data_IF_157312821655
#
_entry.id   IF_157312821655
#
_cell.length_a   1.000
_cell.length_b   1.000
_cell.length_c   1.000
_cell.angle_alpha   90.00
_cell.angle_beta   90.00
_cell.angle_gamma   90.00
#
_symmetry.space_group_name_H-M   'P 1'
#
loop_
_entity.id
_entity.type
_entity.pdbx_description
1 polymer ?
#
# COMPACT_ATOMS: atom_id res chain seq x y z
N UNK A 1 69.58 50.03 -1.57
CA UNK A 1 69.00 49.58 -2.79
C UNK A 1 70.11 48.36 -3.19
N UNK A 2 68.81 47.46 -3.55
CA UNK A 2 67.50 47.09 -3.35
C UNK A 2 67.02 45.65 -3.17
N UNK A 3 66.58 45.04 -2.04
CA UNK A 3 65.20 44.08 -1.79
C UNK A 3 65.75 42.86 -1.80
N UNK A 4 65.66 42.53 -0.43
CA UNK A 4 65.44 40.75 -0.16
C UNK A 4 64.14 40.70 -0.86
N UNK A 5 63.80 39.91 -2.00
CA UNK A 5 62.71 39.41 -2.20
C UNK A 5 61.99 38.33 -1.29
N UNK A 6 61.18 39.01 -0.92
CA UNK A 6 60.31 38.60 0.04
C UNK A 6 59.53 37.06 -0.78
N UNK A 7 60.49 35.90 -0.35
CA UNK A 7 59.52 34.57 -1.21
C UNK A 7 58.02 34.27 -0.72
N UNK A 8 57.43 34.62 -1.69
CA UNK A 8 55.99 34.50 -1.28
C UNK A 8 55.99 32.85 -2.25
N UNK A 9 55.26 32.08 -0.68
CA UNK A 9 54.76 31.14 -0.98
C UNK A 9 53.74 31.19 -1.21
N UNK A 10 53.06 30.81 -2.46
CA UNK A 10 52.01 30.11 -2.94
C UNK A 10 51.18 28.79 -2.78
N UNK A 11 49.43 28.63 -2.98
CA UNK A 11 49.28 27.89 -2.86
C UNK A 11 48.82 26.58 -4.42
N UNK A 12 49.45 25.52 -3.76
CA UNK A 12 49.67 24.19 -3.77
C UNK A 12 48.41 23.25 -4.33
N UNK A 13 48.29 23.59 -5.37
CA UNK A 13 46.39 22.47 -5.91
C UNK A 13 46.78 20.99 -5.31
N UNK A 14 48.36 20.91 -5.07
CA UNK A 14 48.30 19.10 -4.49
C UNK A 14 47.98 19.15 -3.01
N UNK A 15 47.83 20.34 -2.08
CA UNK A 15 47.18 20.09 -1.19
C UNK A 15 45.93 20.20 -0.62
N UNK A 16 44.84 20.22 -1.92
CA UNK A 16 43.28 19.48 -1.65
C UNK A 16 43.21 18.32 -2.22
N UNK A 17 44.95 17.25 -2.52
CA UNK A 17 44.74 15.97 -2.43
C UNK A 17 45.35 15.40 -1.13
N UNK A 18 46.23 16.29 -0.18
CA UNK A 18 46.47 15.91 0.83
C UNK A 18 45.85 15.48 2.24
N UNK A 19 45.70 14.53 2.83
CA UNK A 19 44.77 13.67 3.97
C UNK A 19 44.84 14.96 5.39
N UNK A 20 43.49 15.21 5.40
CA UNK A 20 43.45 16.33 6.67
C UNK A 20 43.33 17.53 6.38
N UNK A 21 43.81 17.75 4.64
CA UNK A 21 43.27 19.46 3.82
C UNK A 21 42.29 19.24 3.02
N UNK A 22 42.82 18.12 2.03
CA UNK A 22 41.60 18.10 1.11
C UNK A 22 40.16 18.28 1.14
N UNK A 23 39.40 17.82 2.44
CA UNK A 23 38.06 17.97 2.15
C UNK A 23 37.84 20.31 2.76
N UNK A 24 38.88 20.77 3.23
CA UNK A 24 38.59 21.55 4.38
C UNK A 24 39.25 22.83 3.31
N UNK A 25 40.21 22.75 2.20
CA UNK A 25 41.17 23.94 2.21
C UNK A 25 40.32 23.99 0.50
N UNK A 26 39.81 25.17 -0.17
CA UNK A 26 39.93 25.48 -1.35
C UNK A 26 40.87 26.53 -2.14
N UNK A 27 41.63 26.69 -3.20
CA UNK A 27 42.23 27.73 -3.55
C UNK A 27 41.21 28.80 -4.19
N UNK A 28 41.50 30.30 -3.67
CA UNK A 28 41.12 31.67 -3.94
C UNK A 28 41.22 32.01 -5.64
N UNK A 29 40.17 31.77 -6.34
CA UNK A 29 40.37 32.68 -7.94
C UNK A 29 41.23 34.01 -7.79
N UNK A 30 41.87 34.27 -8.41
CA UNK A 30 42.82 35.38 -8.37
C UNK A 30 43.42 36.05 -7.72
N UNK A 31 43.80 34.93 -6.34
CA UNK A 31 44.55 35.47 -5.16
C UNK A 31 45.23 33.87 -4.87
N UNK A 32 46.57 33.68 -5.55
CA UNK A 32 47.29 32.45 -4.85
C UNK A 32 48.44 32.92 -3.31
N UNK A 33 48.03 33.48 -2.75
CA UNK A 33 48.60 34.03 -1.43
C UNK A 33 47.72 33.50 -0.03
N UNK A 34 46.92 32.63 -0.51
CA UNK A 34 45.60 32.82 0.45
C UNK A 34 44.66 31.29 0.23
N UNK A 35 44.23 30.28 1.12
CA UNK A 35 42.93 29.44 0.87
C UNK A 35 41.77 30.10 1.46
N UNK A 36 41.29 29.23 1.10
CA UNK A 36 39.92 29.56 1.69
C UNK A 36 39.51 27.78 2.65
N UNK A 37 39.10 28.31 3.67
CA UNK A 37 38.66 27.25 4.60
C UNK A 37 36.94 27.00 4.11
N UNK A 38 36.72 26.15 3.67
CA UNK A 38 35.25 25.63 3.00
C UNK A 38 34.38 25.49 4.25
N UNK A 39 34.67 25.21 5.54
CA UNK A 39 33.99 25.06 6.91
C UNK A 39 33.92 26.67 7.74
N UNK A 40 35.11 27.50 7.84
CA UNK A 40 35.39 28.33 8.32
C UNK A 40 34.75 29.66 7.52
N UNK A 41 34.61 29.65 6.44
CA UNK A 41 34.26 30.55 5.21
C UNK A 41 35.04 31.79 5.14
N UNK A 42 36.29 31.46 5.82
CA UNK A 42 37.90 32.56 5.92
C UNK A 42 39.02 32.50 4.91
N UNK A 43 39.62 33.45 4.98
CA UNK A 43 41.06 33.05 4.16
C UNK A 43 42.01 32.69 5.23
N UNK A 44 42.44 32.16 4.96
CA UNK A 44 44.14 31.16 5.48
C UNK A 44 44.87 31.62 4.80
N UNK A 45 46.29 32.09 5.20
CA UNK A 45 47.38 32.38 4.66
C UNK A 45 48.23 30.92 3.75
N UNK A 46 48.41 31.17 2.35
CA UNK A 46 48.79 29.47 1.73
C UNK A 46 49.98 29.55 2.92
N UNK A 47 50.44 29.14 3.48
CA UNK A 47 51.63 28.54 4.18
C UNK A 47 50.92 26.75 4.57
N UNK A 48 51.64 26.06 4.22
CA UNK A 48 51.45 24.88 5.09
C UNK A 48 50.61 24.67 6.22
N UNK A 49 52.13 25.26 6.66
CA UNK A 49 52.17 25.03 8.74
C UNK A 49 50.89 25.92 9.58
N UNK A 50 50.25 26.83 7.73
CA UNK A 50 49.16 27.89 8.46
C UNK A 50 47.86 26.81 8.70
N UNK A 51 47.70 26.53 7.20
CA UNK A 51 46.18 25.14 7.04
C UNK A 51 46.51 24.61 8.03
N UNK A 52 47.27 23.47 8.36
CA UNK A 52 47.37 22.72 9.47
C UNK A 52 47.14 23.13 11.12
N UNK A 53 47.76 24.27 11.01
CA UNK A 53 47.32 25.03 12.58
C UNK A 53 45.71 25.76 12.87
N UNK A 54 45.05 26.01 11.24
CA UNK A 54 44.09 26.57 11.28
C UNK A 54 42.98 25.75 12.30
N UNK A 55 43.13 24.19 11.50
CA UNK A 55 42.42 22.58 12.03
C UNK A 55 42.22 22.91 13.70
N UNK A 56 43.42 23.57 14.37
CA UNK A 56 43.26 23.47 15.89
C UNK A 56 42.30 24.80 16.28
N UNK A 57 42.27 25.58 15.60
CA UNK A 57 41.56 27.09 16.35
C UNK A 57 40.27 26.69 16.60
N UNK A 58 39.54 27.20 17.50
CA UNK A 58 38.02 26.83 18.41
C UNK A 58 37.35 27.32 17.22
N UNK A 59 37.50 28.75 16.54
CA UNK A 59 36.44 28.55 15.27
C UNK A 59 36.34 27.58 14.57
N UNK A 60 37.26 26.84 14.12
CA UNK A 60 37.24 25.95 13.19
C UNK A 60 36.44 24.90 13.75
N UNK A 61 36.71 24.05 15.11
CA UNK A 61 36.47 22.86 15.74
C UNK A 61 34.71 22.83 15.90
N UNK A 62 34.37 24.36 16.29
CA UNK A 62 32.52 24.77 16.25
C UNK A 62 32.69 24.49 15.15
N UNK A 63 32.96 25.19 13.63
CA UNK A 63 32.34 24.75 12.71
C UNK A 63 32.56 23.98 11.56
N UNK A 64 33.31 23.12 12.07
CA UNK A 64 33.69 22.04 11.42
C UNK A 64 32.83 20.42 12.36
N UNK A 65 32.10 20.69 13.26
CA UNK A 65 31.58 20.03 14.72
C UNK A 65 30.52 19.20 13.76
N UNK A 66 29.41 19.87 12.74
CA UNK A 66 28.59 19.47 11.82
C UNK A 66 28.92 18.43 11.21
N UNK A 67 30.49 18.60 10.69
CA UNK A 67 30.28 17.64 9.43
C UNK A 67 31.47 16.73 9.36
N UNK A 68 32.46 17.01 10.82
CA UNK A 68 33.13 15.99 11.01
C UNK A 68 33.02 14.84 11.93
N UNK A 69 30.93 14.68 12.07
CA UNK A 69 30.97 13.24 11.92
C UNK A 69 29.61 12.98 10.66
N UNK A 70 30.61 12.68 9.76
CA UNK A 70 29.08 11.76 8.71
C UNK A 70 28.73 10.72 9.16
N UNK A 71 27.99 11.01 10.11
CA UNK A 71 27.00 9.58 10.23
C UNK A 71 26.66 9.21 8.81
N UNK A 72 27.05 7.85 7.90
CA UNK A 72 26.48 6.97 7.63
C UNK A 72 25.21 6.81 8.05
N UNK A 73 23.93 6.93 7.24
CA UNK A 73 22.98 6.48 7.89
C UNK A 73 23.14 4.95 7.77
N UNK A 74 23.99 4.32 7.93
CA UNK A 74 24.50 2.94 7.97
C UNK A 74 24.92 2.36 9.33
N UNK A 75 25.41 3.72 10.33
CA UNK A 75 25.47 3.55 11.95
C UNK A 75 24.63 4.12 12.77
N UNK A 76 23.53 4.56 12.23
CA UNK A 76 21.92 4.38 13.38
C UNK A 76 22.08 2.77 13.85
N UNK A 77 22.54 2.67 14.35
CA UNK A 77 22.61 1.49 15.11
C UNK A 77 21.69 2.07 16.34
N UNK A 78 21.05 1.84 16.90
CA UNK A 78 20.90 2.29 18.08
C UNK A 78 21.15 2.93 18.97
N UNK A 79 21.82 4.02 19.48
CA UNK A 79 22.97 4.33 20.62
C UNK A 79 22.53 3.12 21.65
N UNK A 80 23.24 2.53 22.03
CA UNK A 80 23.83 1.44 22.78
C UNK A 80 23.71 2.55 24.00
N UNK A 81 22.59 3.44 24.42
CA UNK A 81 22.52 4.02 25.71
C UNK A 81 22.53 2.77 26.82
N UNK A 82 23.87 2.97 27.82
CA UNK A 82 24.14 2.12 28.79
C UNK A 82 22.64 3.03 29.59
N UNK A 83 21.92 2.24 30.50
CA UNK A 83 20.71 2.88 31.17
C UNK A 83 19.27 2.43 30.74
N UNK A 84 19.38 2.11 29.58
CA UNK A 84 17.65 1.89 29.19
C UNK A 84 17.49 0.75 30.02
N UNK A 85 16.38 0.33 31.03
CA UNK A 85 15.97 -0.63 31.43
C UNK A 85 15.51 -1.79 30.60
N UNK A 86 15.12 -3.38 30.76
CA UNK A 86 13.99 -3.85 29.93
C UNK A 86 13.07 -4.14 29.71
N UNK A 87 12.37 -2.94 31.03
CA UNK A 87 10.97 -3.06 30.85
C UNK A 87 10.66 -1.87 30.25
N UNK A 88 11.53 -0.79 30.36
CA UNK A 88 11.18 0.07 29.45
C UNK A 88 11.30 0.01 27.47
N UNK A 89 12.06 -1.27 27.39
CA UNK A 89 12.28 -1.60 25.95
C UNK A 89 10.80 -2.52 25.44
N UNK A 90 10.75 -3.34 26.83
CA UNK A 90 9.04 -3.86 26.16
C UNK A 90 8.24 -2.55 26.29
N UNK A 91 7.78 -1.93 27.06
CA UNK A 91 6.84 -0.87 26.56
C UNK A 91 7.04 -0.40 25.08
N UNK A 92 8.08 0.36 25.01
CA UNK A 92 8.28 0.57 23.89
C UNK A 92 8.05 0.01 22.57
N UNK A 93 8.28 -1.13 22.67
CA UNK A 93 7.78 -2.22 21.72
C UNK A 93 6.37 -2.88 21.77
N UNK A 94 5.86 -3.07 23.21
CA UNK A 94 4.26 -3.20 22.81
C UNK A 94 4.06 -2.01 22.24
N UNK A 95 3.84 -0.80 22.22
CA UNK A 95 3.56 0.70 21.83
C UNK A 95 3.72 1.17 20.12
N UNK A 96 4.91 0.34 20.09
CA UNK A 96 4.99 0.04 18.67
C UNK A 96 4.33 -0.66 17.85
N UNK A 97 4.14 -1.65 18.59
CA UNK A 97 3.51 -3.28 17.84
C UNK A 97 2.03 -2.59 18.21
N UNK A 98 1.47 -1.80 18.81
CA UNK A 98 -0.23 -1.25 19.14
C UNK A 98 0.04 -0.22 17.83
N UNK A 99 0.79 0.62 17.41
CA UNK A 99 0.61 1.29 16.47
C UNK A 99 0.44 1.22 15.08
N UNK A 100 1.76 -0.18 14.78
CA UNK A 100 1.78 -0.92 13.85
C UNK A 100 0.23 -1.31 13.48
N UNK A 101 -0.35 -1.86 14.34
CA UNK A 101 -1.84 -2.30 13.86
C UNK A 101 -2.78 -1.41 14.20
N UNK A 102 -3.23 -0.46 14.79
CA UNK A 102 -4.44 0.37 14.92
C UNK A 102 -4.04 1.79 14.46
N UNK A 103 -3.03 2.35 14.21
CA UNK A 103 -2.62 3.96 14.23
C UNK A 103 -1.84 4.08 13.17
N UNK A 104 -1.58 5.20 12.76
CA UNK A 104 -0.74 6.11 11.92
C UNK A 104 0.81 6.28 13.05
N UNK A 105 1.96 6.42 12.20
CA UNK A 105 3.19 6.12 13.19
C UNK A 105 3.28 7.87 13.70
N UNK A 106 2.73 8.60 12.49
CA UNK A 106 2.76 10.50 12.98
C UNK A 106 1.98 10.42 14.01
N UNK A 107 1.26 10.08 14.85
CA UNK A 107 0.24 10.11 16.05
C UNK A 107 1.05 9.68 17.41
N UNK A 108 2.30 9.10 17.13
CA UNK A 108 3.24 8.46 18.03
C UNK A 108 3.89 9.54 19.03
N UNK A 109 4.30 10.60 18.32
CA UNK A 109 5.26 11.82 18.75
C UNK A 109 3.93 12.00 20.17
N UNK A 110 2.57 13.02 19.76
CA UNK A 110 2.07 13.15 20.61
C UNK A 110 1.29 12.14 21.72
N UNK A 111 1.37 10.98 21.53
CA UNK A 111 0.87 10.03 22.24
C UNK A 111 1.84 9.40 23.27
N UNK A 112 3.40 9.36 22.83
CA UNK A 112 4.60 9.17 23.88
C UNK A 112 4.19 10.43 24.96
N UNK A 113 4.08 11.74 24.61
CA UNK A 113 4.13 13.06 25.41
C UNK A 113 2.87 12.50 26.23
N UNK A 114 1.58 12.66 26.31
CA UNK A 114 0.46 12.36 26.74
C UNK A 114 1.08 10.50 27.81
N UNK A 115 1.17 10.10 27.40
CA UNK A 115 1.47 8.71 28.01
C UNK A 115 2.35 8.75 29.59
N UNK A 116 3.22 9.61 29.09
CA UNK A 116 4.10 10.23 30.31
C UNK A 116 3.69 10.94 31.11
N UNK A 117 2.91 11.98 30.82
CA UNK A 117 1.84 12.66 32.13
C UNK A 117 0.57 12.18 32.53
N UNK A 118 0.21 11.00 31.68
CA UNK A 118 -1.21 10.07 32.56
C UNK A 118 -0.30 9.20 33.46
N UNK A 119 0.85 8.58 33.36
CA UNK A 119 1.74 7.41 34.05
C UNK A 119 2.40 7.92 35.19
N UNK A 120 2.85 9.85 34.72
CA UNK A 120 4.06 10.39 35.64
C UNK A 120 5.23 10.15 35.35
N UNK A 121 6.43 10.65 35.57
CA UNK A 121 7.64 10.74 35.29
C UNK A 121 8.38 9.69 35.57
N UNK A 122 7.89 8.45 36.07
CA UNK A 122 8.46 7.47 36.31
C UNK A 122 8.64 6.98 35.27
N UNK A 123 7.89 6.50 33.94
CA UNK A 123 7.60 5.77 32.86
C UNK A 123 9.36 6.80 31.47
N UNK A 124 10.23 5.82 32.12
CA UNK A 124 11.04 6.33 30.68
C UNK A 124 10.56 6.12 29.38
N UNK A 125 9.42 6.51 28.86
CA UNK A 125 9.37 6.23 27.25
C UNK A 125 9.85 7.30 26.16
N UNK A 126 10.71 6.76 25.87
CA UNK A 126 10.93 7.71 24.64
C UNK A 126 10.63 7.39 23.36
N UNK A 127 9.63 7.64 22.82
CA UNK A 127 9.43 6.71 21.38
C UNK A 127 8.36 7.73 20.95
N UNK A 128 9.42 8.44 19.51
CA UNK A 128 9.05 9.22 18.42
C UNK A 128 8.76 8.45 17.41
N UNK A 129 8.32 9.39 15.87
CA UNK A 129 8.40 8.47 14.96
C UNK A 129 9.40 7.73 14.40
N UNK A 130 10.78 8.34 14.33
CA UNK A 130 11.75 7.48 13.93
C UNK A 130 11.80 5.86 14.61
N UNK A 131 12.10 6.39 15.87
CA UNK A 131 12.08 5.54 16.95
C UNK A 131 11.16 4.16 16.49
N UNK A 132 10.19 4.93 16.61
CA UNK A 132 8.67 3.71 16.70
C UNK A 132 8.87 3.19 15.01
N UNK A 133 9.13 3.91 13.81
CA UNK A 133 9.52 3.07 12.71
C UNK A 133 11.09 2.16 13.04
N UNK A 134 11.83 2.76 13.48
CA UNK A 134 12.77 1.38 13.86
C UNK A 134 12.74 0.19 14.29
N UNK A 135 12.60 0.47 15.31
CA UNK A 135 11.25 -0.63 16.11
C UNK A 135 10.77 -1.38 14.99
N UNK A 136 9.34 -1.50 14.81
CA UNK A 136 8.78 -2.06 13.42
C UNK A 136 9.73 -2.52 12.73
N UNK A 137 10.29 -1.67 12.02
CA UNK A 137 11.06 -2.65 10.91
C UNK A 137 12.41 -3.32 10.91
N UNK A 138 13.01 -3.03 12.27
CA UNK A 138 14.30 -3.49 12.56
C UNK A 138 14.12 -4.72 13.42
N UNK A 139 12.68 -4.76 14.35
CA UNK A 139 13.03 -5.25 15.50
C UNK A 139 11.49 -6.50 15.16
N UNK A 140 10.62 -5.93 15.44
CA UNK A 140 9.36 -6.73 15.13
C UNK A 140 9.19 -7.27 14.03
N UNK A 141 9.29 -7.11 12.84
CA UNK A 141 9.15 -6.91 11.34
C UNK A 141 10.21 -8.11 11.30
N UNK A 142 11.33 -8.30 11.30
CA UNK A 142 12.28 -9.50 11.10
C UNK A 142 12.00 -10.44 12.18
N UNK A 143 11.79 -10.11 13.71
CA UNK A 143 11.94 -11.07 14.50
C UNK A 143 10.13 -12.23 14.37
N UNK A 144 8.74 -11.38 13.73
CA UNK A 144 7.79 -12.02 13.36
C UNK A 144 8.06 -12.74 11.84
N UNK A 145 8.56 -12.41 11.15
CA UNK A 145 9.26 -13.01 9.67
C UNK A 145 10.51 -14.22 10.03
N UNK A 146 10.71 -14.07 11.22
CA UNK A 146 11.83 -15.21 11.03
C UNK A 146 11.11 -16.45 12.04
N UNK A 147 10.30 -15.86 13.17
CA UNK A 147 9.35 -16.71 13.45
C UNK A 147 8.12 -17.70 12.53
N UNK A 148 7.89 -16.78 11.38
CA UNK A 148 6.73 -17.62 10.59
C UNK A 148 7.82 -18.55 9.53
N UNK A 149 9.16 -18.01 9.72
CA UNK A 149 9.72 -18.65 8.63
C UNK A 149 10.21 -20.09 9.34
N UNK A 150 10.37 -19.94 10.92
CA UNK A 150 10.56 -21.00 11.77
C UNK A 150 9.72 -22.05 11.76
N UNK A 151 8.21 -21.51 11.68
CA UNK A 151 6.69 -22.28 11.77
C UNK A 151 6.70 -23.18 10.86
N UNK A 152 7.26 -22.30 9.31
CA UNK A 152 7.11 -23.27 7.70
C UNK A 152 7.72 -24.02 7.98
N UNK A 153 9.25 -23.62 8.11
CA UNK A 153 11.08 -24.45 8.64
C UNK A 153 10.64 -25.24 7.16
N UNK A 154 10.42 -26.61 7.39
CA UNK A 154 10.69 -27.98 6.26
C UNK A 154 8.92 -28.40 5.78
N UNK A 155 7.85 -27.54 5.94
CA UNK A 155 7.04 -28.10 5.70
C UNK A 155 6.59 -28.20 4.02
N UNK A 156 5.48 -28.68 3.54
CA UNK A 156 5.19 -27.85 2.41
C UNK A 156 4.41 -26.60 2.46
N UNK A 157 4.19 -26.37 1.79
CA UNK A 157 3.82 -24.77 1.78
C UNK A 157 3.18 -24.10 0.11
N UNK A 158 1.69 -23.41 0.17
CA UNK A 158 1.29 -22.47 -0.66
C UNK A 158 1.19 -21.56 -0.51
N UNK A 159 1.49 -20.85 -1.74
CA UNK A 159 1.53 -18.83 -1.93
C UNK A 159 -0.05 -18.49 -2.99
N UNK A 160 -0.50 -17.52 -2.23
CA UNK A 160 -1.13 -16.77 -2.67
C UNK A 160 -0.36 -15.17 -2.91
N UNK A 161 -1.13 -15.10 -4.50
CA UNK A 161 -0.08 -14.12 -5.14
C UNK A 161 -1.19 -13.20 -5.84
N UNK A 162 -0.98 -11.58 -5.50
CA UNK A 162 -2.11 -10.81 -5.91
C UNK A 162 -1.32 -9.26 -6.00
N UNK A 163 -1.53 -8.73 -7.37
CA UNK A 163 -0.76 -7.86 -8.25
C UNK A 163 -1.60 -6.27 -7.45
N UNK A 164 -1.12 -5.57 -6.51
CA UNK A 164 -1.70 -4.25 -6.64
C UNK A 164 -0.93 -3.22 -7.14
N UNK A 165 -1.42 -1.92 -8.06
CA UNK A 165 -1.11 -0.55 -8.39
C UNK A 165 -1.32 0.19 -7.08
N UNK A 166 0.28 0.36 -6.66
CA UNK A 166 0.62 1.93 -5.52
C UNK A 166 -0.07 2.91 -6.44
N UNK A 167 -0.29 3.90 -5.54
CA UNK A 167 -0.85 5.54 -5.78
C UNK A 167 0.34 5.97 -6.49
N UNK A 168 1.48 5.92 -6.26
CA UNK A 168 2.90 6.22 -6.81
C UNK A 168 3.00 5.55 -8.14
N UNK A 169 2.22 4.81 -8.72
CA UNK A 169 2.22 4.02 -9.86
C UNK A 169 3.15 2.55 -9.85
N UNK A 170 4.07 2.33 -8.40
CA UNK A 170 5.06 1.57 -8.45
C UNK A 170 4.05 0.19 -8.08
N UNK A 171 4.59 -1.16 -8.79
CA UNK A 171 3.58 -2.17 -8.80
C UNK A 171 4.29 -2.75 -7.88
N UNK A 172 3.19 -3.51 -7.07
CA UNK A 172 4.20 -4.77 -5.54
C UNK A 172 3.04 -5.71 -6.03
N UNK A 173 3.56 -7.18 -5.81
CA UNK A 173 2.98 -8.11 -5.66
C UNK A 173 3.11 -8.25 -3.96
N UNK A 174 1.50 -8.46 -3.48
CA UNK A 174 1.38 -9.21 -2.68
C UNK A 174 1.30 -10.85 -2.15
N UNK A 175 2.24 -11.17 -1.30
CA UNK A 175 2.47 -12.70 -1.32
C UNK A 175 2.06 -12.92 0.23
N UNK A 176 1.57 -14.02 -0.17
CA UNK A 176 0.89 -14.92 1.09
C UNK A 176 0.99 -16.13 1.04
N UNK A 177 1.20 -16.66 2.49
CA UNK A 177 1.71 -17.84 2.27
C UNK A 177 0.55 -19.08 3.16
N UNK A 178 0.26 -20.20 2.47
CA UNK A 178 -0.24 -21.13 3.06
C UNK A 178 -0.26 -22.57 3.74
N UNK A 179 -0.08 -23.18 4.94
CA UNK A 179 1.10 -23.81 5.22
C UNK A 179 0.66 -24.39 6.86
N UNK A 180 0.75 -25.63 6.85
CA UNK A 180 0.22 -26.24 8.30
C UNK A 180 1.10 -25.97 9.35
N UNK A 181 0.76 -25.79 10.38
CA UNK A 181 1.77 -24.86 11.49
C UNK A 181 1.26 -26.55 12.56
N UNK A 182 2.27 -27.63 13.15
CA UNK A 182 2.31 -28.51 13.72
C UNK A 182 2.31 -27.61 15.16
N UNK A 183 2.94 -26.52 15.29
CA UNK A 183 2.62 -25.84 16.69
C UNK A 183 1.57 -25.57 17.09
N UNK A 184 0.77 -24.53 16.51
CA UNK A 184 -0.81 -24.47 16.34
C UNK A 184 -1.77 -25.10 15.67
N UNK A 185 -1.15 -26.53 15.59
CA UNK A 185 -2.46 -28.03 15.23
C UNK A 185 -3.24 -27.24 14.02
N UNK A 186 -3.31 -26.49 13.35
CA UNK A 186 -4.02 -25.85 12.10
C UNK A 186 -3.22 -25.33 11.08
N UNK A 187 -4.00 -25.22 9.41
CA UNK A 187 -3.61 -24.52 8.75
C UNK A 187 -3.44 -23.10 9.00
N UNK A 188 -2.93 -22.38 8.44
CA UNK A 188 -2.24 -20.85 8.59
C UNK A 188 -2.10 -20.23 7.44
N UNK A 189 -2.72 -19.51 7.25
CA UNK A 189 -2.61 -18.39 5.76
C UNK A 189 -2.24 -17.08 6.38
N UNK A 190 -0.73 -16.45 6.19
CA UNK A 190 -0.05 -15.58 6.46
C UNK A 190 0.34 -14.58 5.76
N UNK A 191 0.33 -13.23 6.08
CA UNK A 191 1.11 -12.35 5.16
C UNK A 191 2.57 -12.94 5.04
N UNK A 192 3.27 -12.59 4.08
CA UNK A 192 4.46 -13.12 3.92
C UNK A 192 5.68 -12.03 3.03
N UNK A 193 4.96 -11.06 2.65
CA UNK A 193 5.57 -9.87 1.97
C UNK A 193 5.00 -9.09 0.76
N UNK A 194 5.65 -7.64 0.91
CA UNK A 194 5.45 -7.40 -0.40
C UNK A 194 6.66 -7.32 -1.65
N UNK A 195 6.52 -7.55 -2.51
CA UNK A 195 7.91 -8.00 -3.70
C UNK A 195 7.33 -6.85 -4.69
N UNK A 196 9.03 -5.67 -4.67
CA UNK A 196 8.43 -4.36 -5.64
C UNK A 196 8.97 -5.21 -7.00
N UNK A 197 7.88 -4.76 -7.89
CA UNK A 197 7.80 -5.23 -9.19
C UNK A 197 8.17 -3.78 -10.10
N UNK A 198 9.82 -4.01 -10.48
CA UNK A 198 10.08 -3.09 -11.73
C UNK A 198 9.08 -2.85 -13.05
N UNK A 199 8.52 -3.75 -13.20
CA UNK A 199 7.95 -4.38 -14.76
C UNK A 199 6.50 -5.46 -14.21
N UNK A 200 5.68 -5.33 -14.71
CA UNK A 200 4.17 -5.86 -14.73
C UNK A 200 4.39 -7.51 -15.64
N UNK A 201 5.38 -7.78 -16.36
CA UNK A 201 5.88 -9.10 -17.46
C UNK A 201 5.61 -10.13 -16.36
N UNK A 202 5.53 -11.43 -16.86
CA UNK A 202 5.40 -12.48 -16.15
C UNK A 202 6.56 -13.07 -15.71
N UNK A 203 7.79 -12.46 -16.59
CA UNK A 203 9.26 -12.79 -16.20
C UNK A 203 9.35 -12.29 -14.98
N UNK A 204 9.41 -10.80 -15.21
CA UNK A 204 10.02 -9.88 -14.15
C UNK A 204 9.24 -10.51 -12.73
N UNK A 205 7.80 -10.73 -12.89
CA UNK A 205 7.49 -11.18 -11.52
C UNK A 205 7.47 -12.67 -11.11
N UNK A 206 7.68 -13.65 -11.92
CA UNK A 206 8.39 -14.76 -11.47
C UNK A 206 9.84 -14.77 -10.64
N UNK A 207 10.79 -13.70 -11.79
CA UNK A 207 12.57 -13.64 -10.83
C UNK A 207 12.14 -12.99 -9.93
N UNK A 208 11.26 -11.43 -9.43
CA UNK A 208 11.32 -10.94 -8.02
C UNK A 208 10.78 -11.99 -7.18
N UNK A 209 9.94 -12.73 -7.43
CA UNK A 209 8.64 -13.86 -6.68
C UNK A 209 10.08 -14.91 -6.16
N UNK A 210 10.76 -15.44 -6.79
CA UNK A 210 11.92 -16.72 -6.82
C UNK A 210 12.87 -16.05 -5.91
N UNK A 211 13.66 -15.01 -6.12
CA UNK A 211 14.44 -14.22 -5.51
C UNK A 211 14.19 -13.85 -3.83
N UNK A 212 12.63 -13.51 -3.78
CA UNK A 212 12.27 -13.07 -2.54
C UNK A 212 12.06 -14.25 -1.97
N UNK A 213 11.62 -15.36 -2.33
CA UNK A 213 11.36 -16.97 -1.55
C UNK A 213 12.65 -17.42 -1.06
N UNK A 214 13.41 -17.47 -2.01
CA UNK A 214 15.12 -18.01 -2.23
C UNK A 214 15.98 -16.83 -1.09
N UNK A 215 16.20 -15.80 -1.23
CA UNK A 215 16.72 -14.91 -0.97
C UNK A 215 16.37 -14.35 0.44
N UNK A 216 15.83 -13.56 0.42
CA UNK A 216 14.87 -13.28 1.80
C UNK A 216 14.04 -13.90 2.45
N UNK A 217 13.31 -14.64 2.19
CA UNK A 217 12.56 -15.90 3.05
C UNK A 217 13.14 -17.03 3.55
N UNK A 218 14.20 -17.70 2.38
CA UNK A 218 15.05 -19.03 2.74
C UNK A 218 14.05 -19.89 3.08
N UNK A 219 13.41 -19.88 1.49
CA UNK A 219 12.18 -21.18 1.54
C UNK A 219 12.29 -22.31 0.63
N UNK A 220 12.73 -23.57 0.83
CA UNK A 220 12.93 -24.33 -0.56
C UNK A 220 10.84 -24.37 -1.97
N UNK A 221 11.74 -23.23 -3.12
CA UNK A 221 10.91 -23.33 -3.66
C UNK A 221 10.01 -25.05 -4.20
N UNK A 222 10.98 -25.98 -4.31
CA UNK A 222 10.03 -27.46 -4.73
C UNK A 222 9.25 -27.28 -3.60
N UNK A 223 8.81 -26.68 -2.66
CA UNK A 223 8.10 -27.66 -0.80
C UNK A 223 6.59 -26.82 -1.57
N UNK A 224 6.73 -25.99 -1.98
CA UNK A 224 5.67 -24.83 -2.89
C UNK A 224 4.61 -25.88 -3.38
N UNK A 225 3.66 -26.50 -3.29
CA UNK A 225 2.37 -27.67 -3.69
C UNK A 225 1.50 -26.65 -4.48
N UNK A 226 1.67 -25.69 -3.87
CA UNK A 226 0.53 -24.62 -4.64
C UNK A 226 0.31 -23.32 -4.55
N UNK A 227 -0.01 -23.10 -5.87
CA UNK A 227 -0.15 -21.32 -6.11
C UNK A 227 -1.60 -20.52 -6.53
N UNK A 228 -1.90 -20.12 -6.12
CA UNK A 228 -3.14 -19.18 -6.40
C UNK A 228 -2.78 -17.75 -6.97
N UNK A 229 -3.38 -17.42 -7.93
CA UNK A 229 -3.01 -16.10 -8.67
C UNK A 229 -4.60 -15.44 -9.08
N UNK A 230 -4.66 -14.35 -9.31
CA UNK A 230 -5.44 -13.90 -10.38
C UNK A 230 -5.77 -14.57 -11.94
N UNK A 231 -6.54 -14.80 -12.27
CA UNK A 231 -7.17 -15.33 -13.79
C UNK A 231 -6.05 -14.67 -15.19
N UNK A 232 -5.60 -13.50 -14.51
CA UNK A 232 -4.69 -12.95 -15.62
C UNK A 232 -4.14 -13.60 -16.42
N UNK A 233 -3.64 -13.23 -17.79
CA UNK A 233 -3.06 -13.99 -18.91
C UNK A 233 -1.81 -14.22 -18.56
N UNK A 234 -0.62 -12.84 -17.63
CA UNK A 234 0.65 -12.93 -17.08
C UNK A 234 0.48 -13.78 -15.99
N UNK A 235 -0.11 -14.26 -15.58
CA UNK A 235 -0.10 -15.24 -13.92
C UNK A 235 -0.26 -16.41 -14.58
N UNK A 236 -1.27 -17.05 -15.27
CA UNK A 236 -1.81 -18.33 -15.48
C UNK A 236 -2.19 -19.06 -17.08
N UNK A 237 -1.68 -17.78 -18.38
CA UNK A 237 -1.36 -18.54 -19.37
C UNK A 237 -0.74 -19.44 -19.80
N UNK A 238 -0.79 -20.11 -20.63
CA UNK A 238 -0.24 -21.56 -21.54
C UNK A 238 1.03 -21.38 -21.64
N UNK A 239 1.44 -19.88 -22.19
CA UNK A 239 2.96 -19.45 -22.51
C UNK A 239 3.57 -18.20 -21.88
N UNK A 240 4.54 -18.64 -21.02
CA UNK A 240 4.86 -17.49 -20.58
C UNK A 240 4.20 -16.34 -20.04
N UNK A 241 3.68 -17.36 -18.56
CA UNK A 241 3.66 -16.75 -17.36
C UNK A 241 4.15 -17.38 -16.38
N UNK A 242 3.41 -16.34 -15.22
CA UNK A 242 4.09 -16.66 -13.96
C UNK A 242 4.24 -18.39 -13.88
N UNK A 243 3.16 -18.86 -13.80
CA UNK A 243 2.79 -20.36 -13.56
C UNK A 243 3.54 -21.35 -14.49
N UNK A 244 3.43 -20.82 -16.32
CA UNK A 244 4.25 -21.31 -16.51
C UNK A 244 6.00 -21.35 -16.49
N UNK A 245 6.54 -20.72 -16.22
CA UNK A 245 7.74 -20.28 -15.63
C UNK A 245 8.07 -20.84 -14.16
N UNK A 246 7.37 -20.63 -13.16
CA UNK A 246 7.37 -21.48 -11.43
C UNK A 246 7.53 -23.07 -11.74
N UNK A 247 6.58 -23.69 -13.26
CA UNK A 247 6.70 -24.67 -13.20
C UNK A 247 8.26 -25.77 -13.66
N UNK A 248 8.87 -24.51 -14.68
CA UNK A 248 10.09 -24.99 -14.80
C UNK A 248 10.83 -25.41 -13.96
N UNK A 249 10.65 -24.50 -12.48
CA UNK A 249 11.39 -24.51 -11.02
C UNK A 249 10.69 -25.67 -10.29
N UNK A 250 9.66 -26.09 -10.66
CA UNK A 250 8.48 -26.62 -9.93
C UNK A 250 7.83 -27.37 -10.29
N UNK A 251 7.85 -28.42 -11.16
CA UNK A 251 7.01 -28.90 -12.09
C UNK A 251 5.25 -29.86 -11.40
N UNK A 252 5.54 -29.83 -10.05
CA UNK A 252 4.54 -30.37 -9.23
C UNK A 252 3.57 -29.64 -8.72
N UNK A 253 4.07 -28.02 -9.06
CA UNK A 253 2.83 -27.03 -8.27
C UNK A 253 1.65 -27.35 -9.10
N UNK A 254 0.17 -26.75 -7.88
CA UNK A 254 -0.81 -26.74 -8.23
C UNK A 254 -1.39 -25.69 -8.19
N UNK A 255 -2.07 -25.09 -9.57
CA UNK A 255 -2.47 -23.83 -9.97
C UNK A 255 -3.97 -23.98 -9.20
N UNK A 256 -4.38 -22.62 -8.44
CA UNK A 256 -5.36 -22.15 -8.12
C UNK A 256 -6.04 -21.11 -8.88
N UNK A 257 -6.45 -21.16 -9.91
CA UNK A 257 -7.38 -19.52 -10.31
C UNK A 257 -7.98 -18.61 -8.70
N UNK A 258 -8.47 -17.68 -8.97
CA UNK A 258 -9.09 -17.15 -8.22
C UNK A 258 -10.46 -17.26 -8.36
N UNK A 259 -11.27 -17.88 -7.71
CA UNK A 259 -13.00 -17.99 -7.67
C UNK A 259 -13.86 -16.70 -7.87
N UNK A 260 -13.24 -15.93 -7.02
CA UNK A 260 -13.67 -14.82 -6.80
C UNK A 260 -13.54 -13.99 -8.19
N UNK A 261 -12.34 -13.56 -9.14
CA UNK A 261 -12.43 -13.26 -9.89
C UNK A 261 -12.33 -13.83 -11.33
N UNK A 262 -12.92 -15.09 -11.03
CA UNK A 262 -13.56 -15.94 -12.41
C UNK A 262 -14.77 -15.73 -11.96
N UNK A 263 -15.60 -15.72 -11.07
CA UNK A 263 -17.34 -15.35 -10.79
C UNK A 263 -17.36 -14.01 -11.25
N UNK A 264 -16.51 -13.02 -10.97
CA UNK A 264 -16.81 -11.49 -11.85
C UNK A 264 -16.41 -11.59 -12.84
N UNK A 265 -15.62 -12.18 -13.80
CA UNK A 265 -15.40 -12.32 -14.94
C UNK A 265 -16.87 -12.62 -15.73
N UNK A 266 -17.09 -13.76 -15.34
CA UNK A 266 -18.12 -14.96 -16.01
C UNK A 266 -19.73 -13.76 -15.63
N UNK A 267 -19.69 -12.97 -14.68
CA UNK A 267 -21.00 -12.22 -14.35
C UNK A 267 -20.52 -11.21 -15.41
N UNK A 268 -19.50 -10.39 -15.39
CA UNK A 268 -19.19 -9.06 -16.43
C UNK A 268 -19.89 -9.77 -17.47
N UNK A 269 -19.31 -10.70 -18.45
CA UNK A 269 -19.67 -11.73 -19.86
C UNK A 269 -21.06 -11.58 -19.86
N UNK A 270 -21.84 -12.28 -18.76
CA UNK A 270 -23.18 -12.55 -18.91
C UNK A 270 -24.09 -10.94 -18.99
N UNK A 271 -23.79 -9.83 -18.63
CA UNK A 271 -23.72 -8.49 -18.69
C UNK A 271 -23.57 -7.98 -20.04
N UNK A 272 -22.50 -8.61 -20.57
CA UNK A 272 -22.40 -7.56 -22.03
C UNK A 272 -23.03 -8.25 -22.41
N UNK A 273 -24.33 -9.29 -22.51
CA UNK A 273 -25.41 -9.80 -23.24
C UNK A 273 -26.62 -9.19 -23.21
N UNK A 274 -26.85 -9.09 -21.96
CA UNK A 274 -28.18 -7.90 -21.68
C UNK A 274 -27.84 -6.23 -22.71
N UNK A 275 -28.67 -5.76 -22.52
CA UNK A 275 -28.79 -4.20 -23.12
C UNK A 275 -28.20 -3.28 -21.87
N UNK A 276 -27.23 -2.38 -22.87
CA UNK A 276 -25.98 -1.82 -22.47
C UNK A 276 -26.76 -0.44 -21.82
N UNK A 277 -27.77 0.32 -22.07
CA UNK A 277 -28.32 1.13 -21.44
C UNK A 277 -28.81 1.06 -19.77
N UNK A 278 -28.92 -0.24 -18.98
CA UNK A 278 -29.14 -0.98 -17.58
C UNK A 278 -27.83 -0.29 -17.14
N UNK A 279 -26.79 -0.81 -17.68
CA UNK A 279 -25.72 -0.35 -17.06
C UNK A 279 -25.18 1.04 -16.47
N UNK A 280 -25.64 1.61 -17.87
CA UNK A 280 -25.63 3.43 -18.16
C UNK A 280 -27.26 3.86 -16.41
N UNK A 281 -27.76 3.99 -16.81
CA UNK A 281 -28.84 3.93 -16.31
C UNK A 281 -28.41 4.12 -14.79
N UNK A 282 -28.19 2.86 -13.82
CA UNK A 282 -27.67 2.80 -12.83
C UNK A 282 -25.96 3.84 -12.64
N UNK A 283 -25.21 3.73 -13.14
CA UNK A 283 -24.24 4.22 -13.40
C UNK A 283 -24.05 5.86 -13.07
N UNK A 284 -25.43 6.55 -14.20
CA UNK A 284 -25.49 7.84 -14.23
C UNK A 284 -26.49 8.02 -13.10
N UNK A 285 -27.55 7.66 -12.77
CA UNK A 285 -27.85 7.80 -11.36
C UNK A 285 -27.19 8.15 -10.18
N UNK A 286 -25.93 7.36 -10.22
CA UNK A 286 -25.38 7.91 -9.30
C UNK A 286 -24.54 9.35 -9.61
N UNK A 287 -24.14 9.17 -10.79
CA UNK A 287 -23.09 11.05 -11.20
C UNK A 287 -24.20 11.44 -10.90
N UNK A 288 -25.35 11.82 -11.53
CA UNK A 288 -26.21 13.09 -11.34
C UNK A 288 -26.59 13.56 -9.84
N UNK A 289 -26.30 12.81 -8.59
CA UNK A 289 -26.13 13.43 -7.37
C UNK A 289 -24.64 13.40 -6.90
N UNK A 290 -23.75 12.71 -7.35
CA UNK A 290 -22.49 12.65 -6.86
C UNK A 290 -21.32 13.98 -6.77
N UNK A 291 -21.75 14.98 -7.71
CA UNK A 291 -21.42 16.24 -7.89
C UNK A 291 -22.33 17.14 -7.13
N UNK A 292 -23.57 17.23 -6.95
CA UNK A 292 -24.55 18.33 -6.60
C UNK A 292 -25.00 17.94 -5.33
N UNK A 293 -24.67 18.70 -4.15
CA UNK A 293 -25.39 18.77 -3.04
C UNK A 293 -26.69 18.96 -2.80
N UNK A 294 -26.85 20.08 -3.81
CA UNK A 294 -28.29 20.75 -3.95
C UNK A 294 -29.13 19.45 -4.12
N UNK A 295 -29.00 18.68 -5.45
CA UNK A 295 -29.29 17.64 -5.88
C UNK A 295 -29.69 16.65 -5.11
N UNK A 296 -28.62 15.95 -4.27
CA UNK A 296 -28.72 15.66 -2.93
C UNK A 296 -29.80 16.10 -1.87
N UNK A 297 -29.65 16.96 -1.44
CA UNK A 297 -30.76 17.72 -0.76
C UNK A 297 -32.63 17.70 -1.33
N UNK A 298 -32.35 18.76 -2.32
CA UNK A 298 -33.67 18.22 -2.87
C UNK A 298 -34.11 16.34 -2.82
N UNK A 299 -33.32 15.86 -3.48
CA UNK A 299 -33.85 14.58 -3.22
C UNK A 299 -34.19 13.76 -2.21
N UNK A 300 -33.37 13.99 -1.07
CA UNK A 300 -33.94 14.20 0.42
C UNK A 300 -35.21 14.56 1.12
N UNK A 301 -35.27 16.11 0.53
CA UNK A 301 -37.02 16.21 0.85
C UNK A 301 -38.03 15.74 0.56
N UNK A 302 -37.80 15.45 -0.90
CA UNK A 302 -38.66 14.68 -1.61
C UNK A 302 -38.54 13.31 -1.26
N UNK A 303 -37.48 12.60 -1.31
CA UNK A 303 -38.14 11.16 -0.10
C UNK A 303 -38.40 11.19 1.04
N UNK A 304 -38.48 12.00 2.05
CA UNK A 304 -39.00 12.49 2.76
C UNK A 304 -40.09 12.38 3.39
N UNK A 305 -40.80 13.59 2.24
CA UNK A 305 -42.12 13.57 2.07
C UNK A 305 -43.17 12.34 1.64
N UNK A 306 -42.35 11.49 0.67
CA UNK A 306 -42.82 10.28 -0.02
C UNK A 306 -43.25 9.25 1.32
N UNK A 307 -41.79 9.08 1.96
CA UNK A 307 -41.60 8.35 2.93
C UNK A 307 -41.24 9.05 4.70
N UNK A 308 -42.89 9.03 4.84
CA UNK A 308 -42.26 10.02 5.68
C UNK A 308 -41.64 9.73 7.01
N UNK A 309 -40.60 10.61 7.30
CA UNK A 309 -39.79 10.37 8.63
C UNK A 309 -38.52 9.87 8.00
N UNK A 310 -38.43 9.07 6.61
CA UNK A 310 -37.23 8.21 6.37
C UNK A 310 -36.44 8.78 5.54
N UNK A 311 -34.93 8.53 5.12
CA UNK A 311 -34.16 8.79 4.25
C UNK A 311 -33.62 8.14 3.40
N UNK A 312 -33.31 8.92 2.19
CA UNK A 312 -32.70 7.85 1.16
C UNK A 312 -31.29 6.90 1.44
N UNK A 313 -31.54 5.74 0.62
CA UNK A 313 -30.61 4.90 0.90
C UNK A 313 -29.31 5.78 0.03
N UNK A 314 -27.97 5.50 0.42
CA UNK A 314 -26.74 6.69 -0.13
C UNK A 314 -26.69 5.76 -1.63
N UNK A 315 -26.95 6.28 -2.21
CA UNK A 315 -26.25 5.55 -4.05
C UNK A 315 -25.61 5.11 -3.95
N UNK A 316 -24.82 4.63 -4.70
CA UNK A 316 -22.99 3.59 -4.59
C UNK A 316 -22.56 4.25 -6.27
N UNK A 317 -21.41 4.00 -6.23
CA UNK A 317 -20.68 3.76 -7.64
C UNK A 317 -20.66 2.81 -8.17
N UNK A 318 -20.86 2.62 -9.26
CA UNK A 318 -20.76 1.13 -10.07
C UNK A 318 -18.53 1.52 -10.26
N UNK A 319 -18.38 0.22 -9.76
CA UNK A 319 -16.71 0.23 -10.14
C UNK A 319 -16.56 -0.97 -11.64
N UNK A 320 -15.83 0.32 -12.63
CA UNK A 320 -15.57 -0.46 -13.67
C UNK A 320 -14.95 -1.93 -13.64
N UNK A 321 -13.78 -2.32 -12.46
CA UNK A 321 -13.51 -3.11 -12.20
C UNK A 321 -14.24 -4.46 -11.24
N UNK A 322 -15.06 -4.03 -10.70
CA UNK A 322 -15.82 -4.86 -9.75
C UNK A 322 -17.29 -4.58 -9.88
N UNK A 323 -17.79 -5.44 -10.36
CA UNK A 323 -18.94 -5.48 -11.04
C UNK A 323 -19.57 -6.65 -10.12
N UNK A 324 -18.85 -7.23 -8.73
CA UNK A 324 -19.67 -7.40 -7.75
C UNK A 324 -20.39 -6.55 -7.05
N UNK A 325 -20.08 -4.88 -6.93
CA UNK A 325 -20.69 -4.21 -6.23
C UNK A 325 -21.58 -3.30 -6.70
N UNK A 326 -21.82 -4.01 -8.23
CA UNK A 326 -23.31 -3.78 -9.25
C UNK A 326 -24.55 -4.07 -8.20
N UNK A 327 -24.37 -5.32 -7.79
CA UNK A 327 -25.67 -5.72 -6.80
C UNK A 327 -26.14 -5.19 -5.43
N UNK A 328 -25.41 -3.84 -4.66
CA UNK A 328 -25.61 -3.07 -3.87
C UNK A 328 -26.45 -1.77 -4.57
N UNK A 329 -25.58 -1.50 -5.65
CA UNK A 329 -25.92 -0.49 -6.55
C UNK A 329 -27.66 -0.51 -7.14
N UNK A 330 -27.77 -1.94 -7.88
CA UNK A 330 -28.93 -2.80 -8.33
C UNK A 330 -30.30 -2.40 -6.40
N UNK A 331 -29.64 -2.73 -5.88
CA UNK A 331 -30.56 -2.62 -4.53
C UNK A 331 -31.24 -1.26 -4.54
N UNK A 332 -30.26 -0.95 -4.30
CA UNK A 332 -30.74 0.72 -3.84
C UNK A 332 -31.37 1.67 -5.05
N UNK A 333 -30.95 1.73 -6.18
CA UNK A 333 -32.07 1.83 -7.06
C UNK A 333 -33.25 1.41 -7.13
N UNK A 334 -33.71 0.04 -6.79
CA UNK A 334 -34.90 -0.96 -7.16
C UNK A 334 -35.97 -0.75 -6.29
N UNK A 335 -35.32 0.00 -4.38
CA UNK A 335 -35.52 0.18 -3.31
C UNK A 335 -36.23 1.13 -3.09
N UNK A 336 -35.76 2.47 -4.38
CA UNK A 336 -36.35 3.85 -4.47
C UNK A 336 -36.44 4.06 -5.52
N UNK A 337 -37.01 3.13 -6.58
CA UNK A 337 -37.39 3.15 -7.87
C UNK A 337 -38.35 4.37 -8.42
N UNK A 338 -39.54 4.24 -7.41
CA UNK A 338 -40.79 5.12 -7.63
C UNK A 338 -40.33 6.91 -7.43
N UNK A 339 -39.60 6.82 -6.44
CA UNK A 339 -39.06 8.13 -5.67
C UNK A 339 -37.91 8.58 -6.43
N UNK A 340 -37.31 7.84 -7.15
CA UNK A 340 -36.27 8.43 -8.29
C UNK A 340 -36.80 8.85 -8.98
N UNK A 341 -37.89 8.04 -9.77
CA UNK A 341 -39.05 8.50 -11.34
C UNK A 341 -39.60 9.79 -11.14
N UNK A 342 -39.99 10.02 -10.14
CA UNK A 342 -40.83 11.07 -9.66
C UNK A 342 -39.28 12.12 -9.84
N UNK A 343 -38.39 12.19 -8.77
CA UNK A 343 -37.69 12.96 -9.25
C UNK A 343 -37.09 13.43 -9.96
N UNK A 344 -36.63 12.62 -11.43
CA UNK A 344 -36.30 13.21 -12.19
C UNK A 344 -37.16 13.71 -13.48
N UNK A 345 -38.58 13.18 -12.64
CA UNK A 345 -39.98 14.25 -13.08
C UNK A 345 -40.08 15.51 -12.78
N UNK A 346 -39.37 15.93 -11.95
CA UNK A 346 -39.64 17.59 -11.28
C UNK A 346 -38.54 17.75 -12.02
N UNK A 347 -37.52 17.58 -11.85
CA UNK A 347 -36.54 17.84 -12.29
C UNK A 347 -35.66 17.87 -13.70
N UNK A 348 -37.06 17.50 -14.61
CA UNK A 348 -37.04 17.61 -15.99
C UNK A 348 -37.34 19.14 -16.49
N UNK A 349 -38.50 19.21 -15.84
CA UNK A 349 -39.33 20.40 -15.91
C UNK A 349 -38.57 22.22 -15.11
N UNK A 350 -37.71 22.00 -14.18
CA UNK A 350 -37.05 22.85 -13.35
C UNK A 350 -35.69 23.28 -14.06
N UNK A 351 -34.47 21.94 -14.45
CA UNK A 351 -33.32 22.54 -14.57
C UNK A 351 -33.49 22.60 -16.15
N UNK A 352 -33.80 22.49 -16.66
CA UNK A 352 -33.87 22.21 -18.34
C UNK A 352 -32.65 21.28 -18.15
N UNK A 353 -32.29 20.09 -17.65
CA UNK A 353 -31.16 19.13 -18.04
C UNK A 353 -31.56 18.01 -18.55
N UNK A 354 -31.13 18.02 -19.67
CA UNK A 354 -30.86 16.72 -20.70
C UNK A 354 -30.28 15.08 -19.56
N UNK A 355 -29.53 15.19 -18.83
CA UNK A 355 -29.51 13.75 -18.24
C UNK A 355 -30.78 13.86 -17.17
N UNK A 356 -31.42 14.76 -16.71
CA UNK A 356 -33.00 14.50 -15.57
C UNK A 356 -33.89 13.86 -16.50
N UNK A 357 -33.97 14.15 -18.14
CA UNK A 357 -35.16 14.01 -18.76
C UNK A 357 -34.93 12.49 -19.06
N UNK A 358 -33.71 12.38 -19.77
CA UNK A 358 -32.79 10.80 -19.93
C UNK A 358 -33.34 10.09 -19.20
N UNK A 359 -32.84 10.18 -17.88
CA UNK A 359 -32.79 9.29 -16.78
C UNK A 359 -34.89 9.29 -16.54
N UNK A 360 -35.24 10.36 -16.52
CA UNK A 360 -36.59 10.32 -16.23
C UNK A 360 -37.80 9.10 -17.39
N UNK A 361 -36.67 9.73 -18.36
CA UNK A 361 -37.36 8.65 -19.76
C UNK A 361 -36.83 6.78 -19.41
N UNK A 362 -35.78 6.58 -19.39
CA UNK A 362 -35.33 5.42 -18.76
C UNK A 362 -36.30 4.79 -17.66
N UNK A 363 -36.89 5.36 -16.45
CA UNK A 363 -37.51 5.15 -15.19
C UNK A 363 -38.37 4.63 -15.62
N UNK A 364 -39.00 5.76 -17.13
CA UNK A 364 -40.57 5.65 -17.07
C UNK A 364 -40.80 4.81 -18.17
N UNK A 365 -39.84 3.67 -18.46
CA UNK A 365 -39.97 2.40 -19.29
C UNK A 365 -40.02 1.17 -18.58
N UNK A 366 -41.32 0.35 -18.45
CA UNK A 366 -41.43 -0.73 -17.80
C UNK A 366 -40.15 -1.48 -17.61
N UNK A 367 -39.90 -2.21 -19.18
CA UNK A 367 -38.94 -3.17 -19.43
C UNK A 367 -37.45 -2.77 -18.49
N UNK A 368 -37.32 -2.00 -18.66
CA UNK A 368 -35.49 -1.62 -17.53
C UNK A 368 -36.18 -2.25 -16.15
N UNK A 369 -38.10 -1.50 -15.65
CA UNK A 369 -37.70 -2.15 -14.35
C UNK A 369 -37.55 -3.47 -14.45
N UNK A 370 -38.02 -4.05 -14.90
CA UNK A 370 -38.08 -5.70 -15.41
C UNK A 370 -36.95 -6.24 -15.17
N UNK A 371 -35.75 -5.66 -15.88
CA UNK A 371 -34.22 -6.32 -16.00
C UNK A 371 -34.00 -5.93 -14.97
N UNK A 372 -33.55 -4.65 -14.03
CA UNK A 372 -32.80 -4.34 -12.83
C UNK A 372 -33.46 -5.67 -11.90
N UNK A 373 -35.35 -5.67 -11.66
CA UNK A 373 -35.92 -6.67 -10.90
C UNK A 373 -35.02 -8.22 -11.23
N UNK A 374 -35.02 -8.57 -12.49
CA UNK A 374 -34.57 -10.18 -12.99
C UNK A 374 -33.02 -10.02 -12.52
N UNK A 375 -31.94 -8.90 -12.81
CA UNK A 375 -30.86 -9.12 -12.05
C UNK A 375 -30.80 -9.01 -11.09
N UNK A 376 -31.33 -8.36 -10.08
CA UNK A 376 -30.99 -8.07 -8.62
C UNK A 376 -30.92 -9.46 -7.85
N UNK A 377 -31.30 -10.48 -7.76
CA UNK A 377 -31.35 -11.58 -7.57
C UNK A 377 -30.18 -12.44 -7.54
N UNK A 378 -29.94 -12.58 -9.07
CA UNK A 378 -28.92 -13.14 -9.71
C UNK A 378 -27.32 -12.95 -9.23
N UNK A 379 -27.05 -11.31 -9.17
CA UNK A 379 -26.05 -10.29 -8.62
C UNK A 379 -26.04 -10.82 -7.46
N UNK A 380 -27.08 -10.38 -6.68
CA UNK A 380 -27.08 -11.16 -5.36
C UNK A 380 -26.71 -11.83 -4.68
N UNK A 381 -26.83 -13.49 -5.17
CA UNK A 381 -26.47 -14.93 -4.95
C UNK A 381 -25.09 -14.89 -5.61
N UNK A 382 -24.67 -14.35 -6.37
CA UNK A 382 -22.81 -14.13 -6.60
C UNK A 382 -22.35 -13.27 -5.94
N UNK A 383 -22.87 -12.26 -5.09
CA UNK A 383 -21.83 -11.50 -4.57
C UNK A 383 -21.69 -11.74 -3.13
N UNK A 384 -22.81 -12.53 -2.78
CA UNK A 384 -23.33 -13.46 -1.34
C UNK A 384 -21.78 -14.59 -1.55
N UNK A 385 -21.60 -15.71 -2.53
CA UNK A 385 -20.66 -16.90 -2.76
C UNK A 385 -19.50 -16.16 -2.62
N UNK A 386 -19.07 -14.78 -3.30
CA UNK A 386 -17.64 -14.01 -3.37
C UNK A 386 -17.52 -13.83 -1.81
N UNK A 387 -18.17 -12.96 -1.26
CA UNK A 387 -17.85 -12.60 0.21
C UNK A 387 -17.68 -13.29 0.76
N UNK A 388 -18.42 -15.00 0.66
CA UNK A 388 -18.03 -16.30 1.65
C UNK A 388 -16.52 -16.27 0.87
N UNK A 389 -15.88 -16.85 -0.21
CA UNK A 389 -14.59 -16.81 -0.46
C UNK A 389 -13.90 -16.20 0.12
N UNK A 390 -14.06 -14.72 0.29
CA UNK A 390 -13.47 -13.23 0.76
C UNK A 390 -13.18 -13.60 2.10
N UNK A 391 -13.89 -14.82 3.18
CA UNK A 391 -13.50 -14.79 4.40
C UNK A 391 -12.38 -14.76 5.16
N UNK A 392 -11.95 -14.70 6.17
CA UNK A 392 -10.54 -15.35 6.99
C UNK A 392 -10.51 -16.47 7.28
N UNK A 393 -11.71 -17.52 7.40
CA UNK A 393 -12.06 -18.65 7.78
C UNK A 393 -12.80 -18.95 7.33
N UNK A 394 -13.07 -19.93 6.40
CA UNK A 394 -13.74 -20.74 5.73
C UNK A 394 -13.87 -22.08 5.91
N UNK A 395 -14.75 -22.60 5.66
CA UNK A 395 -15.34 -23.98 5.25
C UNK A 395 -15.27 -24.10 4.14
N UNK A 396 -13.70 -25.26 3.56
CA UNK A 396 -13.73 -25.67 2.09
C UNK A 396 -15.11 -26.46 1.53
N UNK A 397 -15.40 -27.48 2.41
CA UNK A 397 -16.48 -28.00 1.86
C UNK A 397 -18.27 -27.12 2.28
N UNK A 398 -18.06 -26.57 2.59
CA UNK A 398 -19.34 -25.28 2.72
C UNK A 398 -19.08 -24.57 1.51
N UNK A 399 -17.87 -23.77 1.35
CA UNK A 399 -18.22 -23.24 -0.07
C UNK A 399 -17.46 -24.06 -1.21
N UNK A 400 -17.81 -24.82 -1.42
CA UNK A 400 -17.74 -25.80 -2.67
C UNK A 400 -19.27 -25.56 -2.81
N UNK A 401 -19.91 -26.24 -1.96
CA UNK A 401 -21.41 -26.83 -1.80
C UNK A 401 -22.30 -25.54 -2.25
N UNK A 402 -22.00 -24.44 -1.48
CA UNK A 402 -22.63 -22.45 -2.22
C UNK A 402 -22.58 -22.40 -3.23
N UNK A 403 -21.09 -22.77 -4.14
CA UNK A 403 -20.48 -22.40 -5.54
C UNK A 403 -21.42 -23.08 -6.15
N UNK A 404 -21.46 -24.65 -5.52
CA UNK A 404 -22.50 -25.73 -6.33
C UNK A 404 -24.14 -25.09 -6.59
N UNK A 405 -24.22 -24.80 -5.45
CA UNK A 405 -25.74 -24.20 -4.99
C UNK A 405 -25.89 -23.22 -6.26
N UNK A 406 -25.47 -22.18 -6.45
CA UNK A 406 -24.93 -21.02 -7.05
C UNK A 406 -25.14 -21.50 -8.68
N UNK A 407 -24.67 -22.64 -8.73
CA UNK A 407 -24.37 -23.28 -10.66
C UNK A 407 -25.56 -23.55 -10.41
N UNK A 408 -26.16 -24.20 -9.81
CA UNK A 408 -27.46 -25.20 -9.96
C UNK A 408 -28.57 -23.72 -10.15
N UNK A 409 -28.51 -22.70 -9.37
CA UNK A 409 -29.47 -21.80 -9.07
C UNK A 409 -29.86 -21.04 -10.63
N UNK A 410 -28.63 -20.50 -10.91
CA UNK A 410 -28.89 -19.96 -12.29
C UNK A 410 -28.96 -21.16 -13.39
N UNK A 411 -28.51 -22.33 -13.68
CA UNK A 411 -29.38 -22.98 -14.59
C UNK A 411 -30.54 -23.42 -14.69
N UNK A 412 -31.62 -23.13 -13.85
CA UNK A 412 -32.58 -23.75 -13.57
C UNK A 412 -32.34 -25.34 -13.10
#
# INVERSE_FOLDING_TARGET
MDKWTKYERKYKKDWEKEDGLKERIAGVPRDDTVAACKFCNTTVRAHHFDLVNHKSTEKHKINALPFSNMRTLFQSGIPRSGGITNSAKVNELKLAAHIACHSSIKTVDHLGELVKEISGKETALSLHRTKCSALINQALGPCMMKELCSDISDTEYSLIIDESTDITTEKKLAVLVRYPSFSKKKIITSFLGLVELERGTAEAVTTSLLNFIQATVKLDVKKCTGLATDGCNTMCGAHNSVLSRFREVNPQITHIKCICHSLQLCTSYAMRKLPSHQEFMVSETYRYFSHSTLRQQKYAQLYSTINVGEQPLKLQQLSETRWLAIAPCLTRVLQQYDELKLHFEISKHEEKNYTADLLHQMYSDPANKLYLVFLQPVVSQVNRVNKMFEMDHCNVSKLLAELMSLYKSILG
#
